data_IF_239965705602
#
_entry.id   IF_239965705602
#
_cell.length_a   1.000
_cell.length_b   1.000
_cell.length_c   1.000
_cell.angle_alpha   90.00
_cell.angle_beta   90.00
_cell.angle_gamma   90.00
#
_symmetry.space_group_name_H-M   'P 1'
#
loop_
_entity.id
_entity.type
_entity.pdbx_description
1 polymer ?
#
# COMPACT_ATOMS: atom_id res chain seq x y z
N UNK A 1 -27.85 -19.53 25.60
CA UNK A 1 -26.82 -17.96 25.53
C UNK A 1 -24.95 -18.23 25.77
N UNK A 2 -24.39 -18.17 24.84
CA UNK A 2 -23.00 -18.19 24.88
C UNK A 2 -22.46 -17.10 25.99
N UNK A 3 -21.91 -17.68 26.77
CA UNK A 3 -20.63 -16.60 28.10
C UNK A 3 -19.94 -15.95 27.14
N UNK A 4 -19.26 -15.05 27.24
CA UNK A 4 -18.38 -14.33 27.08
C UNK A 4 -17.30 -14.73 28.25
N UNK A 5 -16.33 -15.52 27.64
CA UNK A 5 -14.71 -15.84 28.34
C UNK A 5 -14.22 -14.79 28.43
N UNK A 6 -13.54 -14.20 29.20
CA UNK A 6 -12.71 -13.11 29.25
C UNK A 6 -11.26 -13.54 28.40
N UNK A 7 -11.26 -12.59 27.44
CA UNK A 7 -10.19 -12.69 26.83
C UNK A 7 -8.80 -12.31 27.93
N UNK A 8 -7.95 -12.86 27.63
CA UNK A 8 -6.20 -13.11 28.85
C UNK A 8 -5.76 -11.89 28.16
N UNK A 9 -5.59 -10.67 28.92
CA UNK A 9 -4.83 -9.77 28.51
C UNK A 9 -3.80 -9.96 28.28
N UNK A 10 -2.87 -9.50 26.58
CA UNK A 10 -2.16 -9.49 26.06
C UNK A 10 -0.87 -8.89 27.20
N UNK A 11 0.54 -9.55 27.46
CA UNK A 11 1.25 -8.51 28.30
C UNK A 11 1.66 -7.40 28.26
N UNK A 12 1.56 -5.96 28.30
CA UNK A 12 2.01 -4.42 28.21
C UNK A 12 1.66 -4.04 27.63
N UNK A 13 -0.08 -3.56 27.25
CA UNK A 13 -0.54 -2.25 26.45
C UNK A 13 -1.24 -2.52 27.74
N UNK A 14 -1.96 -1.29 28.18
CA UNK A 14 -3.06 -0.73 28.73
C UNK A 14 -4.47 -1.64 28.59
N UNK A 15 -5.40 -1.75 29.49
CA UNK A 15 -6.29 -2.39 29.33
C UNK A 15 -7.65 -1.35 28.48
N UNK A 16 -8.12 -1.78 26.86
CA UNK A 16 -8.97 -0.94 27.05
C UNK A 16 -10.22 -0.69 27.20
N UNK A 17 -10.72 0.55 27.71
CA UNK A 17 -12.02 1.07 28.10
C UNK A 17 -13.54 0.38 27.56
N UNK A 18 -14.35 0.04 28.66
CA UNK A 18 -15.22 -0.79 28.19
C UNK A 18 -16.38 0.01 27.38
N UNK A 19 -16.01 1.68 26.91
CA UNK A 19 -16.57 2.06 25.80
C UNK A 19 -16.27 1.96 24.94
N UNK A 20 -14.35 2.06 24.56
CA UNK A 20 -13.73 0.91 23.49
C UNK A 20 -14.23 -0.77 23.02
N UNK A 21 -14.34 -1.29 23.83
CA UNK A 21 -14.56 -2.76 23.74
C UNK A 21 -16.10 -2.95 23.01
N UNK A 22 -17.37 -1.88 23.43
CA UNK A 22 -18.33 -1.80 23.14
C UNK A 22 -18.51 -1.11 22.11
N UNK A 23 -17.58 -0.39 21.19
CA UNK A 23 -17.65 0.18 20.17
C UNK A 23 -17.21 -0.74 18.87
N UNK A 24 -16.31 -1.87 19.45
CA UNK A 24 -15.77 -2.97 18.54
C UNK A 24 -16.76 -3.79 17.82
N UNK A 25 -18.21 -4.28 18.50
CA UNK A 25 -19.20 -4.83 18.53
C UNK A 25 -20.12 -4.23 17.60
N UNK A 26 -19.90 -2.75 17.48
CA UNK A 26 -21.01 -2.04 16.94
C UNK A 26 -20.29 -1.57 15.19
N UNK A 27 -18.84 -1.42 15.52
CA UNK A 27 -18.09 -0.75 14.30
C UNK A 27 -17.54 -1.80 13.52
N UNK A 28 -17.82 -2.97 14.01
CA UNK A 28 -17.98 -4.47 12.88
C UNK A 28 -19.02 -4.38 11.80
N UNK A 29 -19.13 -3.67 11.35
CA UNK A 29 -20.24 -3.46 10.36
C UNK A 29 -19.06 -2.77 8.73
N UNK A 30 -18.88 -4.35 8.42
CA UNK A 30 -18.32 -4.69 7.31
C UNK A 30 -18.38 -3.65 5.56
N UNK A 31 -19.32 -2.66 5.94
CA UNK A 31 -19.53 -1.77 4.93
C UNK A 31 -19.37 -0.50 5.27
N UNK A 32 -18.27 -0.10 6.08
CA UNK A 32 -18.14 1.45 6.47
C UNK A 32 -17.56 2.02 5.28
N UNK A 33 -17.81 2.98 4.69
CA UNK A 33 -17.46 3.33 3.14
C UNK A 33 -16.06 4.07 3.43
N UNK A 34 -15.01 3.75 4.53
CA UNK A 34 -14.05 4.06 4.96
C UNK A 34 -12.90 2.91 5.10
N UNK A 35 -13.39 1.79 4.97
CA UNK A 35 -13.01 0.51 4.82
C UNK A 35 -12.81 -0.08 3.38
N UNK A 36 -11.95 -1.09 2.99
CA UNK A 36 -11.36 -1.81 2.11
C UNK A 36 -13.01 -2.41 2.20
N UNK A 37 -13.45 -2.90 0.77
CA UNK A 37 -14.49 -4.14 0.55
C UNK A 37 -14.12 -5.42 1.07
N UNK A 38 -14.91 -6.64 1.43
CA UNK A 38 -15.04 -7.71 1.55
C UNK A 38 -14.15 -8.28 0.29
N UNK A 39 -14.04 -7.81 -0.75
CA UNK A 39 -14.04 -8.47 -2.00
C UNK A 39 -12.44 -7.61 -2.58
N UNK A 40 -11.97 -6.87 -1.64
CA UNK A 40 -10.78 -5.84 -1.56
C UNK A 40 -9.20 -7.27 -1.76
N UNK A 41 -8.76 -7.18 -2.62
CA UNK A 41 -6.96 -8.16 -2.97
C UNK A 41 -5.92 -7.16 -2.89
N UNK A 42 -5.13 -7.61 -2.09
CA UNK A 42 -3.50 -6.85 -2.06
C UNK A 42 -3.34 -7.30 -3.81
N UNK A 43 -2.45 -6.21 -4.43
CA UNK A 43 -2.18 -6.01 -5.32
C UNK A 43 -0.44 -5.45 -5.22
N UNK A 44 0.31 -5.95 -5.85
CA UNK A 44 1.73 -5.19 -5.85
C UNK A 44 2.57 -5.20 -7.05
N UNK A 45 3.43 -4.16 -7.04
CA UNK A 45 4.53 -4.24 -7.92
C UNK A 45 5.97 -4.04 -7.26
N UNK A 46 7.24 -4.64 -7.78
CA UNK A 46 8.35 -4.24 -7.87
C UNK A 46 9.11 -3.89 -8.97
N UNK A 47 9.49 -2.18 -8.52
CA UNK A 47 9.50 -1.76 -9.98
C UNK A 47 11.34 -1.46 -9.92
N UNK A 48 11.98 -1.75 -11.06
CA UNK A 48 13.56 -1.64 -11.17
C UNK A 48 13.30 0.22 -11.50
N UNK A 49 14.53 0.84 -11.25
CA UNK A 49 14.98 2.44 -11.23
C UNK A 49 14.73 2.90 -12.66
N UNK A 50 15.14 1.98 -13.62
CA UNK A 50 14.77 2.22 -15.34
C UNK A 50 12.88 2.39 -15.64
N UNK A 51 12.12 1.64 -14.59
CA UNK A 51 10.70 1.86 -14.91
C UNK A 51 10.46 0.49 -15.11
N UNK A 52 10.99 -0.35 -15.59
CA UNK A 52 11.06 -2.31 -15.79
C UNK A 52 10.30 -2.81 -14.89
N UNK A 53 8.73 -3.18 -14.64
CA UNK A 53 8.47 -4.19 -13.80
C UNK A 53 8.71 -5.44 -13.78
N UNK A 54 9.40 -5.69 -12.60
CA UNK A 54 10.59 -6.97 -12.24
C UNK A 54 9.79 -7.78 -11.95
N UNK A 55 8.38 -7.30 -10.97
CA UNK A 55 7.57 -8.82 -10.64
C UNK A 55 6.69 -8.30 -9.83
N UNK A 56 4.87 -8.45 -10.42
CA UNK A 56 4.10 -7.91 -9.31
C UNK A 56 3.01 -9.03 -9.18
N UNK A 57 1.75 -8.86 -8.18
CA UNK A 57 0.51 -9.24 -8.65
C UNK A 57 -0.83 -8.24 -8.80
N UNK A 58 -1.18 -8.86 -9.93
CA UNK A 58 -2.21 -7.41 -10.64
C UNK A 58 -1.51 -6.79 -11.57
N UNK A 59 -0.40 -6.43 -11.10
CA UNK A 59 0.03 -5.41 -12.02
C UNK A 59 0.50 -5.78 -13.25
N UNK A 60 0.37 -4.84 -14.76
CA UNK A 60 0.12 -4.92 -16.01
C UNK A 60 0.85 -4.41 -16.23
N UNK A 61 1.41 -3.04 -16.06
CA UNK A 61 2.93 -3.07 -16.93
C UNK A 61 2.75 -1.27 -15.70
N UNK A 62 4.79 -0.82 -15.68
CA UNK A 62 5.37 0.48 -15.05
C UNK A 62 5.77 1.37 -16.13
N UNK A 63 5.84 2.33 -16.14
CA UNK A 63 6.72 3.31 -17.37
C UNK A 63 7.13 4.22 -16.58
N UNK A 64 8.02 4.71 -16.45
CA UNK A 64 9.31 5.80 -16.52
C UNK A 64 8.74 7.08 -16.94
N UNK A 65 8.31 8.02 -16.21
CA UNK A 65 7.26 9.44 -17.40
C UNK A 65 8.53 10.34 -17.26
N UNK A 66 9.53 10.67 -16.33
CA UNK A 66 10.38 11.51 -16.32
C UNK A 66 11.39 10.88 -14.96
N UNK A 67 12.53 11.62 -14.95
CA UNK A 67 13.26 11.23 -13.52
C UNK A 67 12.82 11.06 -12.13
N UNK A 68 12.62 10.17 -11.11
CA UNK A 68 12.06 9.81 -10.32
C UNK A 68 10.60 9.58 -10.26
N UNK A 69 10.28 9.14 -11.57
CA UNK A 69 8.38 9.88 -11.48
C UNK A 69 7.79 8.56 -12.43
N UNK A 70 6.63 7.64 -12.11
CA UNK A 70 6.83 6.18 -12.67
C UNK A 70 5.10 6.45 -12.49
N UNK A 71 4.61 5.93 -13.26
CA UNK A 71 3.34 4.95 -13.45
C UNK A 71 3.26 3.73 -13.25
N UNK A 72 2.52 2.86 -12.47
CA UNK A 72 2.26 1.75 -12.18
C UNK A 72 0.70 0.96 -12.49
N UNK A 73 0.51 0.80 -13.60
CA UNK A 73 -0.77 0.01 -13.90
C UNK A 73 -1.39 -1.16 -13.36
N UNK A 74 -2.26 -1.60 -13.00
CA UNK A 74 -3.24 -2.91 -12.48
C UNK A 74 -4.24 -3.14 -13.19
N UNK A 75 -4.56 -4.39 -13.63
CA UNK A 75 -5.95 -5.15 -13.90
C UNK A 75 -7.30 -5.18 -13.63
N UNK A 76 -7.38 -4.28 -12.23
CA UNK A 76 -8.52 -3.35 -12.00
C UNK A 76 -8.09 -2.02 -11.54
N UNK A 77 -9.53 -1.60 -11.54
CA UNK A 77 -9.90 0.10 -10.75
C UNK A 77 -9.13 -0.05 -9.22
N UNK A 78 -7.90 0.89 -9.05
CA UNK A 78 -7.18 0.92 -8.20
C UNK A 78 -7.80 2.77 -7.78
N UNK A 79 -8.63 3.28 -7.87
CA UNK A 79 -8.15 5.14 -7.83
C UNK A 79 -8.97 5.51 -6.54
N UNK A 80 -9.70 4.67 -5.38
CA UNK A 80 -9.93 4.67 -4.37
C UNK A 80 -9.53 3.37 -3.43
N UNK A 81 -8.22 3.23 -3.80
CA UNK A 81 -7.29 1.94 -2.93
C UNK A 81 -6.60 2.68 -1.71
N UNK A 82 -6.14 2.11 -0.72
CA UNK A 82 -4.93 2.18 0.01
C UNK A 82 -3.41 2.01 -1.25
N UNK A 83 -2.71 3.08 -0.48
CA UNK A 83 -1.04 2.18 -1.52
C UNK A 83 -0.25 3.01 -0.40
N UNK A 84 0.48 2.11 -0.19
CA UNK A 84 2.17 2.07 0.63
C UNK A 84 3.15 1.67 -0.44
N UNK A 85 3.71 2.61 -0.63
CA UNK A 85 5.58 2.20 -1.43
C UNK A 85 6.39 2.43 -0.33
N UNK A 86 7.95 1.91 -0.81
CA UNK A 86 9.32 2.16 -0.18
C UNK A 86 10.07 1.58 -0.97
N UNK A 87 11.25 2.35 -0.53
CA UNK A 87 12.36 2.95 -1.91
C UNK A 87 12.88 0.60 -1.46
N UNK A 88 13.10 0.08 -2.38
CA UNK A 88 13.64 -1.05 -2.06
C UNK A 88 14.37 -1.86 -3.35
N UNK A 89 15.27 -2.34 -3.16
CA UNK A 89 15.90 -3.23 -4.14
C UNK A 89 15.22 -4.07 -5.38
N UNK A 90 14.77 -3.87 -6.47
CA UNK A 90 14.18 -4.46 -7.21
C UNK A 90 14.62 -5.96 -7.75
N UNK A 91 16.06 -6.23 -7.28
CA UNK A 91 16.75 -7.96 -7.19
C UNK A 91 16.61 -8.22 -6.06
N UNK A 92 17.05 -9.51 -6.00
CA UNK A 92 17.59 -10.35 -4.57
C UNK A 92 18.74 -9.91 -4.40
N UNK A 93 19.18 -8.87 -3.89
CA UNK A 93 20.53 -8.93 -3.00
C UNK A 93 20.92 -6.92 -3.20
N UNK A 94 21.37 -6.75 -1.91
CA UNK A 94 21.83 -5.19 -1.84
C UNK A 94 20.74 -4.82 -1.15
N UNK A 95 21.52 -3.49 -0.59
CA UNK A 95 20.49 -2.66 -0.18
C UNK A 95 20.09 -1.48 -1.24
N UNK A 96 18.80 -1.25 -1.45
CA UNK A 96 19.20 -0.05 -2.34
C UNK A 96 19.36 1.51 -1.86
N UNK A 97 19.68 2.29 -2.78
CA UNK A 97 20.25 3.26 -2.21
C UNK A 97 18.78 4.33 -1.59
N UNK A 98 19.28 4.76 -0.61
CA UNK A 98 18.12 5.59 0.23
C UNK A 98 17.49 6.45 -0.42
N UNK A 99 16.57 6.81 -0.13
CA UNK A 99 15.23 7.77 -0.55
C UNK A 99 14.01 7.93 0.26
N UNK A 100 13.37 8.71 -0.71
CA UNK A 100 11.91 8.37 0.12
C UNK A 100 10.69 8.29 -1.42
N UNK A 101 9.36 7.55 -0.59
CA UNK A 101 8.99 7.27 -2.09
C UNK A 101 7.83 8.03 -1.33
N UNK A 102 6.43 8.49 -3.01
CA UNK A 102 5.35 9.18 -2.34
C UNK A 102 4.52 8.64 -3.70
N UNK A 103 3.58 8.18 -2.92
CA UNK A 103 2.06 7.81 -3.94
C UNK A 103 1.28 7.78 -4.23
N UNK A 104 0.60 7.93 -4.90
CA UNK A 104 -1.32 9.09 -5.48
C UNK A 104 -1.86 7.74 -6.46
N UNK A 105 -3.19 8.23 -6.38
CA UNK A 105 -3.94 7.33 -7.96
C UNK A 105 -3.23 8.16 -9.36
N UNK A 106 -3.22 7.84 -9.83
CA UNK A 106 -2.69 8.64 -11.23
C UNK A 106 -4.14 9.01 -12.19
N UNK A 107 -3.89 10.59 -11.95
CA UNK A 107 -4.61 11.31 -12.23
C UNK A 107 -5.30 11.15 -13.83
N UNK A 108 -6.60 10.68 -14.14
CA UNK A 108 -7.59 10.65 -15.60
C UNK A 108 -7.15 9.05 -15.60
N UNK A 109 -6.19 8.10 -14.92
CA UNK A 109 -6.40 6.78 -15.41
C UNK A 109 -6.72 6.04 -14.30
N UNK A 110 -7.65 5.30 -14.16
CA UNK A 110 -8.24 5.12 -12.82
C UNK A 110 -7.42 3.51 -12.61
N UNK A 111 -6.85 2.74 -13.42
CA UNK A 111 -6.39 1.70 -12.86
C UNK A 111 -4.66 2.06 -12.67
N UNK A 112 -4.10 3.26 -12.33
CA UNK A 112 -2.74 3.19 -12.19
C UNK A 112 -2.73 4.15 -11.08
N UNK A 113 -1.21 4.72 -10.14
CA UNK A 113 -0.74 4.78 -9.31
C UNK A 113 0.34 5.43 -10.06
N UNK A 114 0.55 6.56 -9.72
CA UNK A 114 1.39 7.63 -9.37
C UNK A 114 2.14 7.48 -8.80
N UNK A 115 3.79 7.35 -9.30
CA UNK A 115 5.11 7.02 -7.99
C UNK A 115 6.01 7.84 -8.46
N UNK A 116 6.26 8.80 -7.26
CA UNK A 116 7.63 9.86 -7.34
C UNK A 116 8.39 8.86 -6.02
N UNK A 117 9.97 9.43 -6.52
CA UNK A 117 11.27 8.78 -5.43
C UNK A 117 12.09 9.68 -5.86
N UNK A 118 12.59 10.42 -4.06
CA UNK A 118 13.44 11.34 -3.99
C UNK A 118 14.37 11.01 -3.35
N UNK A 119 15.27 12.02 -3.03
CA UNK A 119 16.54 12.05 -2.22
C UNK A 119 17.27 13.12 -2.23
N UNK A 120 18.08 13.38 -1.08
CA UNK A 120 18.67 14.94 -0.54
C UNK A 120 18.29 16.19 -1.65
N UNK A 121 18.36 15.81 -3.18
CA UNK A 121 18.70 16.69 -4.50
C UNK A 121 17.86 17.05 -5.09
N UNK A 122 16.16 16.45 -4.97
CA UNK A 122 14.67 16.53 -5.61
C UNK A 122 14.83 14.71 -6.00
N UNK A 123 13.95 14.87 -7.30
CA UNK A 123 13.58 13.35 -7.94
C UNK A 123 14.28 12.85 -8.67
N UNK A 124 15.01 11.63 -8.26
CA UNK A 124 15.98 10.64 -8.97
C UNK A 124 15.50 9.68 -8.36
N UNK A 125 16.16 8.57 -9.74
CA UNK A 125 15.20 7.60 -10.11
C UNK A 125 16.04 5.79 -9.19
N UNK A 126 14.92 5.60 -8.59
CA UNK A 126 14.76 4.60 -7.72
C UNK A 126 14.17 3.54 -7.89
N UNK A 127 14.75 2.29 -7.51
CA UNK A 127 13.59 1.09 -7.72
C UNK A 127 13.05 1.40 -6.18
N UNK A 128 11.94 0.55 -6.26
CA UNK A 128 10.59 0.77 -5.67
C UNK A 128 9.81 -0.88 -5.42
N UNK A 129 9.35 -0.79 -4.40
CA UNK A 129 8.06 -1.44 -4.21
C UNK A 129 6.70 -0.86 -3.73
N UNK A 130 5.68 -1.55 -4.62
CA UNK A 130 4.51 -0.96 -4.44
C UNK A 130 3.18 -2.48 -4.25
N UNK A 131 2.52 -1.74 -2.80
CA UNK A 131 1.49 -2.40 -2.81
C UNK A 131 0.14 -1.66 -2.92
N UNK A 132 -0.81 -2.14 -3.03
CA UNK A 132 -2.14 -1.40 -3.39
C UNK A 132 -3.08 -2.27 -2.99
N UNK A 133 -3.81 -2.14 -1.83
CA UNK A 133 -5.00 -2.78 -0.98
C UNK A 133 -6.52 -1.86 -1.99
N UNK A 134 -7.16 -3.07 -2.75
CA UNK A 134 -8.09 -2.47 -3.67
C UNK A 134 -9.23 -3.91 -3.43
#
# INVERSE_FOLDING_TARGET
>A
MPSPRPRRGATGQPAPSAHEAARVDTEINSYSPAGLPTTARVLFAVVDANGTLVRGLGATSSTRLAAGMYQVAFDQDVARAAYVGTVGPAGGGGLAQQGTVTVAPRAGIANAVFVETHAAGGHVDRPFHLAVLA
#
